data_IF_508415587858
#
_entry.id   IF_508415587858
#
_cell.length_a   1.000
_cell.length_b   1.000
_cell.length_c   1.000
_cell.angle_alpha   90.00
_cell.angle_beta   90.00
_cell.angle_gamma   90.00
#
_symmetry.space_group_name_H-M   'P 1'
#
loop_
_entity.id
_entity.type
_entity.pdbx_description
1 polymer ?
#
# COMPACT_ATOMS: atom_id res chain seq x y z
N UNK A 1 6.39 -14.88 -1.97
CA UNK A 1 6.47 -14.63 -0.62
C UNK A 1 6.58 -15.84 0.06
N UNK A 2 7.23 -15.86 1.23
CA UNK A 2 7.41 -16.55 2.33
C UNK A 2 6.20 -16.84 3.28
N UNK A 3 5.66 -15.19 3.74
CA UNK A 3 4.26 -15.37 4.39
C UNK A 3 3.24 -16.65 3.29
N UNK A 4 2.99 -16.36 2.30
CA UNK A 4 1.64 -16.74 1.70
C UNK A 4 1.90 -18.16 1.38
N UNK A 5 2.92 -18.82 1.63
CA UNK A 5 3.30 -20.24 1.27
C UNK A 5 2.77 -20.97 2.58
N UNK A 6 3.13 -20.12 3.67
CA UNK A 6 2.83 -20.88 5.01
C UNK A 6 1.10 -20.17 5.30
N UNK A 7 0.18 -19.17 4.90
CA UNK A 7 -0.94 -18.63 5.05
C UNK A 7 -2.23 -19.43 3.69
N UNK A 8 -1.78 -20.35 3.09
CA UNK A 8 -2.93 -21.05 1.70
C UNK A 8 -2.85 -20.16 0.80
N UNK A 9 -1.43 -19.59 0.49
CA UNK A 9 -1.11 -18.63 -0.22
C UNK A 9 -2.06 -17.61 -0.53
N UNK A 10 -2.30 -16.79 0.84
CA UNK A 10 -2.79 -15.56 1.03
C UNK A 10 -1.38 -14.76 1.47
N UNK A 11 -2.14 -13.18 0.91
CA UNK A 11 -1.26 -12.20 1.72
C UNK A 11 -2.15 -11.78 2.95
N UNK A 12 -1.12 -11.37 4.01
CA UNK A 12 -1.16 -11.14 4.97
C UNK A 12 -2.30 -9.56 4.94
N UNK A 13 -3.22 -9.46 6.16
CA UNK A 13 -3.85 -8.71 6.56
C UNK A 13 -3.19 -7.33 6.67
N UNK A 14 -3.87 -5.90 6.40
CA UNK A 14 -3.36 -4.53 7.01
C UNK A 14 -3.46 -4.68 8.17
N UNK A 15 -4.30 -4.69 8.62
CA UNK A 15 -4.65 -5.02 10.11
C UNK A 15 -5.99 -6.44 10.64
N UNK A 16 -5.43 -7.20 11.41
CA UNK A 16 -6.48 -7.91 11.85
C UNK A 16 -7.83 -7.50 12.22
N UNK A 17 -8.78 -8.36 12.03
CA UNK A 17 -10.25 -8.40 11.67
C UNK A 17 -10.34 -7.85 13.73
N UNK A 18 -9.77 -7.93 14.68
CA UNK A 18 -9.89 -7.53 15.77
C UNK A 18 -9.22 -6.76 16.30
N UNK A 19 -8.27 -6.17 15.20
CA UNK A 19 -7.61 -4.26 15.21
C UNK A 19 -6.57 -4.88 16.36
N UNK A 20 -5.93 -5.75 16.56
CA UNK A 20 -5.03 -5.81 17.62
C UNK A 20 -3.56 -6.39 17.06
N UNK A 21 -3.42 -6.59 15.76
CA UNK A 21 -2.57 -7.25 14.84
C UNK A 21 -2.21 -6.42 13.76
N UNK A 22 -1.29 -5.69 13.33
CA UNK A 22 -0.33 -5.19 12.19
C UNK A 22 0.42 -6.27 11.21
N UNK A 23 0.00 -5.78 9.91
CA UNK A 23 0.60 -6.54 8.69
C UNK A 23 2.48 -7.19 9.26
N UNK A 24 2.98 -5.98 9.34
CA UNK A 24 4.38 -5.92 9.61
C UNK A 24 4.82 -6.93 10.99
N UNK A 25 3.67 -6.91 11.76
CA UNK A 25 4.14 -7.89 13.29
C UNK A 25 3.75 -9.37 12.30
N UNK A 26 2.55 -9.69 11.71
CA UNK A 26 2.11 -10.92 10.57
C UNK A 26 3.61 -11.64 10.49
N UNK A 27 4.42 -10.39 9.70
CA UNK A 27 5.39 -11.08 8.82
C UNK A 27 6.96 -11.52 9.73
N UNK A 28 7.20 -10.98 10.82
CA UNK A 28 7.93 -10.87 11.65
C UNK A 28 8.59 -12.18 11.75
N UNK A 29 7.97 -13.57 11.89
CA UNK A 29 8.63 -14.79 11.94
C UNK A 29 9.57 -14.97 10.56
N UNK A 30 9.37 -14.40 9.55
CA UNK A 30 10.25 -14.35 8.25
C UNK A 30 11.23 -13.40 8.13
N UNK A 31 10.86 -12.01 8.91
CA UNK A 31 11.69 -10.63 9.10
C UNK A 31 12.94 -10.89 9.74
N UNK A 32 12.67 -11.03 10.85
CA UNK A 32 13.14 -11.26 12.07
C UNK A 32 13.84 -10.10 13.16
N UNK A 33 13.91 -9.03 12.06
CA UNK A 33 14.21 -7.69 12.61
C UNK A 33 12.83 -6.55 12.47
N UNK A 34 13.13 -6.03 13.36
CA UNK A 34 11.94 -4.97 13.47
C UNK A 34 12.69 -3.40 12.85
N UNK A 35 13.09 -3.54 12.60
CA UNK A 35 14.62 -1.97 12.33
C UNK A 35 14.30 -2.01 10.94
N UNK A 36 14.03 -3.11 10.32
CA UNK A 36 13.67 -2.54 8.64
C UNK A 36 12.27 -2.02 8.20
N UNK A 37 11.49 -1.79 9.10
CA UNK A 37 10.40 -1.22 9.23
C UNK A 37 10.58 -0.06 9.86
N UNK A 38 11.80 0.55 10.22
CA UNK A 38 12.01 1.89 10.54
C UNK A 38 12.84 2.90 9.51
N UNK A 39 12.44 4.03 9.00
CA UNK A 39 13.03 4.61 8.28
C UNK A 39 13.80 5.36 8.91
N UNK A 40 15.23 5.86 8.74
CA UNK A 40 16.21 6.19 9.06
C UNK A 40 16.05 7.66 9.43
N UNK A 41 15.68 8.25 8.01
CA UNK A 41 15.60 9.88 7.62
C UNK A 41 14.35 10.08 8.65
N UNK A 42 13.58 9.50 9.33
CA UNK A 42 12.25 10.05 10.41
C UNK A 42 12.90 10.20 11.54
N UNK A 43 12.44 10.96 12.36
CA UNK A 43 12.25 11.21 13.70
C UNK A 43 11.27 10.25 13.96
N UNK A 44 10.85 9.29 13.21
CA UNK A 44 9.29 8.40 13.63
C UNK A 44 9.90 7.10 14.24
N UNK A 45 10.17 6.49 15.10
CA UNK A 45 10.12 5.09 15.77
C UNK A 45 9.18 4.42 15.69
N UNK A 46 8.25 4.16 15.23
CA UNK A 46 7.42 3.83 15.54
C UNK A 46 6.85 2.92 13.72
N UNK A 47 6.76 1.50 13.53
CA UNK A 47 6.75 0.98 12.70
C UNK A 47 5.31 0.93 12.29
N UNK A 48 5.08 1.17 12.48
CA UNK A 48 3.11 1.48 11.80
C UNK A 48 3.19 3.18 10.81
N UNK A 49 4.46 3.53 11.06
CA UNK A 49 4.42 4.96 11.02
C UNK A 49 5.51 5.50 10.16
N UNK A 50 5.27 6.17 9.11
CA UNK A 50 6.53 6.68 8.03
C UNK A 50 7.04 5.49 7.36
N UNK A 51 7.20 4.82 7.12
CA UNK A 51 7.82 3.09 6.68
C UNK A 51 7.11 2.72 5.55
N UNK A 52 7.01 1.21 5.27
CA UNK A 52 6.15 0.92 4.14
C UNK A 52 4.97 0.59 4.78
N UNK A 53 3.79 0.02 3.75
CA UNK A 53 2.58 -0.15 3.88
C UNK A 53 1.82 -1.20 2.65
N UNK A 54 1.30 -1.84 3.16
CA UNK A 54 0.34 -2.64 1.90
C UNK A 54 -0.92 -1.79 1.54
N UNK A 55 -1.11 -1.99 0.31
CA UNK A 55 -2.56 -1.30 -0.40
C UNK A 55 -3.48 -2.23 -0.23
N UNK A 56 -4.68 -1.83 0.27
CA UNK A 56 -6.10 -1.94 0.90
C UNK A 56 -6.59 -2.80 -0.46
N UNK A 57 -6.04 -2.06 -1.88
CA UNK A 57 -6.81 -2.50 -2.69
C UNK A 57 -6.01 -3.49 -3.24
N UNK A 58 -4.94 -4.05 -3.13
CA UNK A 58 -4.63 -5.53 -3.26
C UNK A 58 -4.29 -6.78 -2.52
N UNK A 59 -4.35 -6.05 -1.50
CA UNK A 59 -4.14 -6.73 -0.16
C UNK A 59 -5.54 -7.93 -0.01
N UNK A 60 -6.80 -7.03 -0.36
CA UNK A 60 -8.09 -7.47 0.09
C UNK A 60 -8.46 -7.34 1.65
N UNK A 61 -8.00 -7.24 2.45
CA UNK A 61 -8.55 -7.44 3.77
C UNK A 61 -8.33 -6.28 4.61
N UNK A 62 -9.18 -5.53 5.20
CA UNK A 62 -10.00 -4.63 5.96
C UNK A 62 -9.45 -3.36 4.83
N UNK A 63 -9.72 -3.28 3.48
CA UNK A 63 -9.31 -2.27 2.54
C UNK A 63 -10.85 -2.17 2.03
N UNK A 64 -10.42 -0.57 1.50
CA UNK A 64 -11.58 -0.37 0.44
C UNK A 64 -13.01 -0.40 0.85
N UNK A 65 -13.16 0.45 2.08
CA UNK A 65 -15.08 -0.12 2.65
C UNK A 65 -16.06 0.40 1.15
N UNK A 66 -15.27 0.92 0.29
CA UNK A 66 -16.25 1.43 -1.22
C UNK A 66 -15.76 1.25 -2.42
N UNK A 67 -16.21 0.85 -3.48
CA UNK A 67 -16.26 0.82 -4.71
C UNK A 67 -16.12 1.93 -5.50
N UNK A 68 -14.73 2.07 -6.20
CA UNK A 68 -14.44 2.96 -6.42
C UNK A 68 -14.41 2.77 -8.06
N UNK A 69 -14.77 4.54 -8.61
CA UNK A 69 -14.53 4.74 -10.00
C UNK A 69 -13.83 5.51 -10.66
N UNK A 70 -12.99 4.60 -11.43
CA UNK A 70 -11.88 5.51 -11.98
C UNK A 70 -12.56 6.65 -12.97
N UNK A 71 -11.11 7.35 -13.49
CA UNK A 71 -11.54 8.47 -14.47
C UNK A 71 -11.85 7.87 -15.56
N UNK A 72 -11.63 6.79 -16.02
CA UNK A 72 -11.35 5.89 -17.56
C UNK A 72 -13.55 5.90 -17.14
N UNK A 73 -14.46 5.73 -15.98
CA UNK A 73 -15.38 4.91 -15.72
C UNK A 73 -15.21 3.32 -14.99
N UNK A 74 -13.67 2.91 -15.40
CA UNK A 74 -13.68 1.68 -14.63
C UNK A 74 -14.08 1.25 -13.26
N UNK A 75 -14.64 0.52 -12.92
CA UNK A 75 -14.83 0.09 -11.28
C UNK A 75 -13.98 -0.77 -10.63
N UNK A 76 -13.38 -0.23 -9.62
CA UNK A 76 -12.86 -1.16 -8.71
C UNK A 76 -13.65 -1.62 -7.77
N UNK A 77 -14.01 -3.04 -7.03
CA UNK A 77 -14.90 -3.56 -6.01
C UNK A 77 -13.97 -3.06 -5.03
N UNK A 78 -14.93 -2.90 -3.93
CA UNK A 78 -14.67 -2.84 -2.51
C UNK A 78 -14.14 -3.98 -2.23
N UNK A 79 -13.55 -4.65 -1.55
CA UNK A 79 -12.79 -5.94 -0.85
C UNK A 79 -12.66 -5.97 0.52
N UNK A 80 -13.06 -6.86 0.77
CA UNK A 80 -12.97 -7.51 2.31
C UNK A 80 -12.66 -9.05 3.06
N UNK A 81 -12.10 -9.48 1.72
CA UNK A 81 -11.63 -10.60 1.81
C UNK A 81 -10.19 -10.95 1.53
N UNK A 82 -9.17 -11.63 1.62
CA UNK A 82 -8.26 -12.27 1.37
C UNK A 82 -7.81 -12.65 0.13
N UNK A 83 -7.02 -11.25 -0.98
CA UNK A 83 -6.02 -11.57 -1.92
C UNK A 83 -5.70 -13.26 -1.30
N UNK A 84 -5.81 -14.18 -2.74
CA UNK A 84 -4.68 -15.18 -3.13
C UNK A 84 -4.01 -15.00 -4.05
N UNK A 85 -2.50 -15.81 -3.96
CA UNK A 85 -1.49 -15.31 -4.82
C UNK A 85 -1.81 -15.74 -6.35
N UNK A 86 -2.86 -16.91 -6.05
CA UNK A 86 -2.83 -17.76 -7.54
C UNK A 86 -4.46 -16.95 -8.35
N UNK A 87 -4.80 -15.88 -7.80
CA UNK A 87 -5.94 -14.88 -8.31
C UNK A 87 -5.33 -13.88 -8.84
N UNK A 88 -4.35 -13.04 -8.46
CA UNK A 88 -3.55 -12.31 -9.41
C UNK A 88 -2.93 -12.45 -10.28
N UNK A 89 -3.63 -12.44 -11.47
CA UNK A 89 -3.34 -12.09 -13.02
C UNK A 89 -2.15 -11.76 -13.72
N UNK A 90 -1.89 -10.51 -12.99
CA UNK A 90 -0.47 -9.67 -13.48
C UNK A 90 0.79 -9.45 -12.54
N UNK A 91 1.12 -10.59 -11.85
CA UNK A 91 2.07 -9.75 -10.36
C UNK A 91 3.11 -9.28 -10.31
N UNK A 92 3.73 -9.07 -11.86
CA UNK A 92 4.69 -8.09 -12.15
C UNK A 92 4.12 -6.98 -12.56
N UNK A 93 3.05 -6.73 -12.20
CA UNK A 93 2.13 -4.89 -12.16
C UNK A 93 1.27 -5.30 -11.50
N UNK A 94 1.24 -5.76 -10.29
CA UNK A 94 0.25 -5.08 -9.05
C UNK A 94 1.51 -4.84 -7.59
N UNK A 95 1.39 -3.84 -7.27
CA UNK A 95 2.16 -3.23 -6.41
C UNK A 95 1.14 -3.91 -5.18
N UNK A 96 2.11 -4.13 -4.12
CA UNK A 96 1.15 -4.81 -2.60
C UNK A 96 1.40 -3.82 -1.63
N UNK A 97 3.09 -3.35 -1.47
CA UNK A 97 4.00 -2.66 -0.57
C UNK A 97 4.19 -1.95 -1.28
N UNK A 98 4.44 -0.86 -0.60
CA UNK A 98 5.41 0.37 -0.69
C UNK A 98 5.56 1.61 0.42
N UNK A 99 6.50 2.21 0.14
CA UNK A 99 6.61 3.39 1.03
C UNK A 99 5.58 4.73 1.50
N UNK A 100 5.49 4.20 2.84
CA UNK A 100 4.21 5.22 2.95
C UNK A 100 4.23 6.11 4.30
N UNK A 101 3.49 6.66 4.44
CA UNK A 101 3.26 7.36 5.98
C UNK A 101 2.52 6.80 7.26
N UNK A 102 1.67 6.05 7.00
CA UNK A 102 0.73 5.30 7.46
C UNK A 102 0.87 3.60 7.34
N UNK A 103 0.29 2.94 8.52
CA UNK A 103 0.09 1.64 7.95
C UNK A 103 -0.33 0.47 6.75
N UNK A 104 -1.31 1.37 6.23
CA UNK A 104 -2.15 1.02 4.80
C UNK A 104 -2.17 2.07 4.28
N UNK A 105 -2.09 1.82 2.87
CA UNK A 105 -2.28 2.63 1.38
C UNK A 105 -3.78 2.30 0.94
N UNK A 106 -4.62 3.51 0.56
CA UNK A 106 -5.80 3.17 -0.37
C UNK A 106 -6.00 3.95 -1.57
N UNK A 107 -6.33 4.06 -2.58
CA UNK A 107 -6.04 4.69 -3.77
C UNK A 107 -7.33 5.70 -3.68
N UNK A 108 -7.83 5.77 -2.64
CA UNK A 108 -9.43 6.97 -2.55
C UNK A 108 -8.54 7.58 -2.03
N UNK A 109 -7.92 7.93 -0.59
CA UNK A 109 -8.01 8.46 0.69
C UNK A 109 -6.61 9.44 -0.33
N UNK A 110 -6.52 10.22 -1.29
CA UNK A 110 -5.26 11.14 -2.16
C UNK A 110 -6.77 11.97 -2.62
N UNK A 111 -7.82 11.82 -2.68
CA UNK A 111 -8.76 12.67 -2.65
C UNK A 111 -9.11 13.48 -2.10
N UNK A 112 -9.37 12.44 -0.78
CA UNK A 112 -9.63 13.25 0.75
C UNK A 112 -9.15 14.02 1.24
N UNK A 113 -9.09 15.52 1.09
CA UNK A 113 -8.39 16.42 1.97
C UNK A 113 -8.81 16.33 3.31
N UNK A 114 -7.88 16.03 4.69
CA UNK A 114 -8.25 16.29 6.06
C UNK A 114 -7.26 15.36 6.60
N UNK A 115 -6.09 15.23 5.85
CA UNK A 115 -4.82 14.93 7.02
C UNK A 115 -3.97 16.22 7.43
N UNK A 116 -3.32 16.26 8.87
CA UNK A 116 -2.76 17.20 9.65
C UNK A 116 -1.66 17.56 8.75
N UNK A 117 -1.47 16.98 7.88
CA UNK A 117 0.58 16.80 7.30
C UNK A 117 0.13 17.71 6.03
N UNK A 118 0.65 18.75 5.97
CA UNK A 118 0.51 19.62 4.85
C UNK A 118 1.76 19.40 4.05
N UNK A 119 2.88 19.04 4.20
CA UNK A 119 4.34 18.32 3.25
C UNK A 119 3.60 17.20 2.47
N UNK A 120 2.49 16.83 2.63
CA UNK A 120 2.23 15.92 1.05
C UNK A 120 0.41 16.09 0.71
N UNK A 121 0.30 17.56 1.34
CA UNK A 121 -1.01 18.15 0.07
C UNK A 121 -2.16 17.72 1.72
N UNK A 122 -2.09 16.94 2.58
CA UNK A 122 -3.75 17.12 3.27
C UNK A 122 -4.46 15.68 3.11
N UNK A 123 -3.46 14.51 2.06
CA UNK A 123 -3.96 13.29 2.10
C UNK A 123 -3.95 12.30 3.13
N UNK A 124 -4.35 11.30 3.29
CA UNK A 124 -4.74 10.13 4.28
C UNK A 124 -4.08 9.00 3.64
N UNK A 125 -3.33 8.12 4.41
CA UNK A 125 -2.96 6.55 3.72
C UNK A 125 -2.39 6.33 2.28
N UNK A 126 -1.21 6.96 1.94
CA UNK A 126 -0.62 7.20 0.75
C UNK A 126 0.61 6.40 0.95
N UNK A 127 1.52 6.79 -0.47
CA UNK A 127 2.58 6.30 -0.98
C UNK A 127 3.46 7.86 -1.11
N UNK A 128 4.32 7.56 -0.48
CA UNK A 128 5.54 9.18 -0.12
C UNK A 128 6.59 8.62 -0.97
N UNK A 129 6.64 9.79 -1.61
CA UNK A 129 7.30 10.13 -2.82
C UNK A 129 8.80 10.69 -1.61
N UNK A 130 9.13 10.95 -0.66
CA UNK A 130 10.25 11.21 -0.19
C UNK A 130 11.50 10.63 -0.33
N UNK A 131 11.57 9.46 -1.30
CA UNK A 131 12.66 8.63 -1.53
C UNK A 131 13.13 9.33 -3.14
N UNK A 132 13.91 10.28 -3.12
CA UNK A 132 13.99 10.70 -4.33
C UNK A 132 13.19 11.05 -5.33
N UNK A 133 12.13 12.03 -4.46
CA UNK A 133 10.70 12.53 -5.75
C UNK A 133 10.29 11.14 -6.21
N UNK A 134 10.42 10.05 -5.65
CA UNK A 134 9.71 9.13 -5.89
C UNK A 134 9.28 7.59 -4.85
N UNK A 135 8.84 6.94 -4.87
CA UNK A 135 8.61 5.47 -3.86
C UNK A 135 9.22 3.99 -4.91
N UNK A 136 10.41 3.33 -3.42
CA UNK A 136 10.21 2.01 -3.36
C UNK A 136 8.81 1.61 -3.62
N UNK A 137 8.61 0.28 -4.23
CA UNK A 137 6.98 -0.45 -4.36
C UNK A 137 7.34 -1.14 -4.70
N UNK A 138 7.04 -2.73 -3.77
CA UNK A 138 7.08 -3.78 -3.79
C UNK A 138 6.15 -4.74 -5.05
N UNK A 139 6.17 -5.95 -5.47
CA UNK A 139 5.31 -6.27 -6.46
C UNK A 139 4.78 -7.77 -6.01
N UNK A 140 4.02 -8.13 -6.58
CA UNK A 140 3.44 -9.87 -6.06
C UNK A 140 3.87 -10.65 -6.68
N UNK A 141 4.62 -10.65 -7.54
CA UNK A 141 5.58 -11.48 -8.00
C UNK A 141 7.38 -11.65 -7.30
N UNK A 142 7.27 -10.70 -6.38
CA UNK A 142 8.36 -10.48 -5.30
C UNK A 142 9.33 -9.39 -5.50
N UNK A 143 9.22 -8.48 -7.17
CA UNK A 143 10.57 -7.46 -7.00
C UNK A 143 9.91 -6.22 -6.55
N UNK A 144 10.95 -5.94 -6.28
CA UNK A 144 10.80 -4.17 -6.09
C UNK A 144 11.31 -3.82 -7.24
N UNK A 145 10.62 -1.75 -6.97
CA UNK A 145 11.13 -0.77 -8.18
C UNK A 145 10.66 0.22 -7.66
N UNK A 146 11.34 0.93 -7.80
CA UNK A 146 11.48 2.72 -7.47
C UNK A 146 10.68 3.19 -8.37
N UNK A 147 9.05 3.95 -8.32
CA UNK A 147 8.77 4.88 -8.84
C UNK A 147 8.26 6.28 -8.71
N UNK A 148 8.44 6.96 -9.61
CA UNK A 148 7.98 8.70 -9.05
C UNK A 148 7.29 8.59 -8.92
N UNK A 149 7.14 10.08 -8.35
CA UNK A 149 6.18 10.61 -7.62
C UNK A 149 4.84 11.17 -8.71
N UNK A 150 4.13 10.64 -9.43
CA UNK A 150 2.93 10.68 -10.07
C UNK A 150 1.35 9.89 -9.79
N UNK A 151 0.68 11.35 -9.80
CA UNK A 151 -0.86 10.84 -9.38
C UNK A 151 -1.56 10.50 -10.31
N UNK A 152 -1.88 9.06 -9.85
CA UNK A 152 -2.54 7.93 -10.42
C UNK A 152 -4.32 8.94 -11.35
N UNK A 153 -4.65 10.19 -10.82
CA UNK A 153 -5.83 11.18 -11.24
C UNK A 153 -5.03 12.28 -11.90
N UNK A 154 -4.26 12.39 -12.58
CA UNK A 154 -3.10 13.56 -12.86
C UNK A 154 -3.06 14.67 -12.17
N UNK A 155 -2.77 16.00 -12.72
CA UNK A 155 -1.90 17.28 -11.84
C UNK A 155 -2.71 17.62 -10.66
N UNK A 156 -4.00 17.57 -10.60
CA UNK A 156 -4.93 18.44 -9.88
C UNK A 156 -4.19 17.68 -8.35
N UNK A 157 -4.18 16.81 -8.11
CA UNK A 157 -3.23 15.85 -6.85
C UNK A 157 -1.57 15.68 -7.62
N UNK A 158 -0.72 16.16 -7.23
CA UNK A 158 0.80 16.45 -7.81
C UNK A 158 1.71 15.39 -7.54
N UNK A 159 1.57 14.94 -5.70
CA UNK A 159 2.05 14.88 -4.79
C UNK A 159 1.70 13.02 -4.20
N UNK A 160 0.96 12.39 -4.99
CA UNK A 160 -0.02 11.41 -4.93
C UNK A 160 0.01 10.42 -4.95
N UNK A 161 1.09 9.76 -5.30
CA UNK A 161 1.09 8.11 -5.81
C UNK A 161 2.51 8.06 -6.26
N UNK A 162 3.26 6.91 -6.46
CA UNK A 162 4.36 6.54 -7.35
C UNK A 162 3.83 5.11 -8.16
N UNK A 163 3.84 6.11 -9.61
CA UNK A 163 3.89 5.37 -11.05
C UNK A 163 2.05 5.43 -11.04
N UNK A 164 1.51 4.53 -12.20
CA UNK A 164 0.76 4.07 -13.09
C UNK A 164 -0.68 3.33 -11.57
N UNK A 165 -1.44 4.10 -12.13
CA UNK A 165 -3.05 3.62 -11.22
C UNK A 165 -3.45 2.21 -11.29
N UNK A 166 -2.73 1.51 -12.91
CA UNK A 166 -3.24 0.32 -12.58
C UNK A 166 -2.39 -0.55 -12.20
N UNK A 167 -1.58 -0.52 -11.18
CA UNK A 167 -0.68 -1.47 -10.38
C UNK A 167 -1.22 -1.13 -9.00
N UNK A 168 -1.96 -0.41 -8.32
CA UNK A 168 -2.76 -0.09 -7.15
C UNK A 168 -4.09 -0.96 -6.70
N UNK A 169 -4.55 -1.39 -8.13
CA UNK A 169 -5.96 -2.71 -8.04
C UNK A 169 -5.67 -3.78 -9.09
N UNK A 170 -6.33 -4.79 -8.28
CA UNK A 170 -6.17 -5.84 -9.22
C UNK A 170 -7.77 -5.58 -10.71
N UNK A 171 -7.19 -6.21 -11.41
CA UNK A 171 -7.45 -6.23 -12.87
C UNK A 171 -8.32 -7.05 -13.19
#
# INVERSE_FOLDING_TARGET
MMYAQDYDECVPETLDSAMTSYWYQKIMPYVKNDQVFVCPSTSSTNPGSWNYSLSTNTSGYRGTTRAITLPSGAVIPARSTPIRLATVSLPAETAYLADAMYYVIDITFWTHGGSPYPEVGGAWYWVDGRHNQGANVGFYDGHAKWLPSTSPFGPSFPNVCAGPIEYWYLR
#
